data_IF_184503856668
#
_entry.id   IF_184503856668
#
_cell.length_a   1.000
_cell.length_b   1.000
_cell.length_c   1.000
_cell.angle_alpha   90.00
_cell.angle_beta   90.00
_cell.angle_gamma   90.00
#
_symmetry.space_group_name_H-M   'P 1'
#
loop_
_entity.id
_entity.type
_entity.pdbx_description
1 polymer ?
#
# COMPACT_ATOMS: atom_id res chain seq x y z
N UNK A 1 -3.84 -12.65 3.04
CA UNK A 1 -4.93 -13.14 4.30
C UNK A 1 -6.57 -12.53 4.24
N UNK A 2 -6.54 -11.40 4.56
CA UNK A 2 -8.05 -10.49 4.60
C UNK A 2 -8.74 -10.90 3.73
N UNK A 3 -8.84 -10.65 2.21
CA UNK A 3 -9.61 -11.35 1.29
C UNK A 3 -9.92 -12.58 1.49
N UNK A 4 -9.25 -13.46 1.84
CA UNK A 4 -9.47 -14.78 1.61
C UNK A 4 -10.19 -15.60 2.79
N UNK A 5 -9.96 -14.89 4.15
CA UNK A 5 -10.65 -14.74 5.21
C UNK A 5 -12.31 -14.71 5.25
N UNK A 6 -12.16 -13.83 4.51
CA UNK A 6 -13.76 -12.54 4.26
C UNK A 6 -14.59 -13.57 3.13
N UNK A 7 -13.79 -14.20 2.36
CA UNK A 7 -14.53 -15.06 0.99
C UNK A 7 -14.94 -16.61 1.56
N UNK A 8 -14.42 -17.20 2.49
CA UNK A 8 -15.01 -17.95 3.38
C UNK A 8 -15.55 -17.42 4.87
N UNK A 9 -15.96 -16.61 5.05
CA UNK A 9 -17.32 -16.01 5.93
C UNK A 9 -16.75 -15.71 6.80
N UNK A 10 -15.01 -16.00 7.47
CA UNK A 10 -14.16 -15.64 8.49
C UNK A 10 -14.47 -14.34 8.84
N UNK A 11 -14.09 -13.97 10.17
CA UNK A 11 -13.78 -12.49 11.10
C UNK A 11 -12.01 -12.35 11.22
N UNK A 12 -11.54 -11.37 10.59
CA UNK A 12 -10.03 -11.35 10.79
C UNK A 12 -10.03 -9.46 11.91
N UNK A 13 -9.68 -10.10 12.87
CA UNK A 13 -9.28 -8.43 14.10
C UNK A 13 -7.96 -8.25 13.25
N UNK A 14 -7.87 -7.23 13.14
CA UNK A 14 -6.47 -5.62 13.15
C UNK A 14 -6.21 -5.10 14.20
N UNK A 15 -5.28 -4.90 14.33
CA UNK A 15 -4.47 -4.17 15.32
C UNK A 15 -3.68 -3.06 14.85
N UNK A 16 -4.17 -2.13 14.28
CA UNK A 16 -3.16 -1.28 14.08
C UNK A 16 -3.13 -0.18 15.07
N UNK A 17 -1.53 -0.07 15.41
CA UNK A 17 -0.55 0.93 16.30
C UNK A 17 0.13 1.67 16.11
N UNK A 18 0.68 2.99 16.64
CA UNK A 18 1.28 4.34 16.34
C UNK A 18 1.65 4.37 17.30
N UNK A 19 3.08 4.73 17.64
CA UNK A 19 4.76 4.52 17.86
C UNK A 19 4.47 6.54 18.82
N UNK A 20 4.68 6.87 19.70
CA UNK A 20 5.38 8.15 20.03
C UNK A 20 6.34 8.25 19.82
N UNK A 21 6.20 9.62 18.49
CA UNK A 21 7.23 9.98 18.03
C UNK A 21 8.54 8.43 18.05
N UNK A 22 8.47 7.95 17.55
CA UNK A 22 9.09 6.85 16.83
C UNK A 22 10.91 6.97 16.14
N UNK A 23 11.13 7.78 15.80
CA UNK A 23 11.96 8.25 15.25
C UNK A 23 12.67 8.77 16.29
N UNK A 24 11.80 9.69 17.01
CA UNK A 24 13.03 10.15 18.05
C UNK A 24 12.89 9.96 19.52
N UNK A 25 12.57 8.88 19.83
CA UNK A 25 12.87 7.94 20.83
C UNK A 25 13.51 6.84 20.74
N UNK A 26 14.05 6.37 20.01
CA UNK A 26 15.40 5.63 19.77
C UNK A 26 16.37 5.44 20.81
N UNK A 27 16.63 4.55 21.88
CA UNK A 27 17.72 5.09 22.59
C UNK A 27 18.86 4.47 22.08
N UNK A 28 19.87 5.48 22.12
CA UNK A 28 21.34 5.13 21.53
C UNK A 28 21.75 3.88 21.66
N UNK A 29 21.65 3.94 22.99
CA UNK A 29 22.28 2.77 23.54
C UNK A 29 21.51 1.31 23.10
N UNK A 30 20.49 1.02 23.68
CA UNK A 30 19.96 -0.24 23.09
C UNK A 30 20.11 -0.73 21.47
N UNK A 31 20.05 0.81 20.61
CA UNK A 31 20.07 0.34 18.95
C UNK A 31 21.66 -0.14 18.26
N UNK A 32 22.42 0.59 19.33
CA UNK A 32 24.05 0.28 19.29
C UNK A 32 24.56 -1.11 19.89
N UNK A 33 23.64 -1.62 20.93
CA UNK A 33 23.45 -2.84 21.22
C UNK A 33 23.23 -3.88 20.56
N UNK A 34 21.69 -3.31 19.61
CA UNK A 34 21.16 -4.43 18.81
C UNK A 34 21.81 -4.76 17.31
N UNK A 35 22.52 -3.51 16.55
CA UNK A 35 23.22 -3.60 15.81
C UNK A 35 24.41 -4.64 16.23
N UNK A 36 25.41 -4.59 17.43
CA UNK A 36 26.73 -5.16 17.83
C UNK A 36 25.70 -6.81 17.76
N UNK A 37 24.61 -7.11 18.16
CA UNK A 37 24.10 -8.04 18.14
C UNK A 37 23.62 -8.65 17.09
N UNK A 38 23.55 -7.85 15.88
CA UNK A 38 23.46 -8.45 14.29
C UNK A 38 24.38 -8.32 13.63
N UNK A 39 25.90 -8.26 14.14
CA UNK A 39 27.48 -8.70 13.81
C UNK A 39 27.87 -7.41 12.86
N UNK A 40 27.01 -6.07 13.51
CA UNK A 40 27.75 -4.50 13.12
C UNK A 40 28.53 -4.50 14.43
N UNK A 41 29.81 -4.73 13.78
CA UNK A 41 30.85 -4.65 14.68
C UNK A 41 32.11 -3.66 14.31
N UNK A 42 33.42 -3.16 15.23
CA UNK A 42 34.23 -2.66 14.25
C UNK A 42 33.82 -1.57 14.15
N UNK A 43 34.53 -1.09 13.29
CA UNK A 43 34.70 0.38 12.27
C UNK A 43 33.44 1.07 12.08
N UNK A 44 32.91 0.25 11.47
CA UNK A 44 30.96 0.57 11.22
C UNK A 44 30.51 0.76 12.46
N UNK A 45 30.45 0.10 13.35
CA UNK A 45 29.60 0.09 14.62
C UNK A 45 30.16 1.23 15.45
N UNK A 46 31.64 1.92 15.44
CA UNK A 46 32.03 2.97 16.17
C UNK A 46 31.60 4.20 15.18
N UNK A 47 31.24 3.75 13.96
CA UNK A 47 31.34 5.17 13.33
C UNK A 47 29.70 5.80 13.75
N UNK A 48 28.49 4.25 13.53
CA UNK A 48 27.46 4.79 13.61
C UNK A 48 27.38 4.94 15.20
N UNK A 49 28.01 4.75 15.97
CA UNK A 49 27.98 5.44 17.70
C UNK A 49 28.37 7.16 17.42
N UNK A 50 29.58 7.46 16.44
CA UNK A 50 29.88 8.62 16.66
C UNK A 50 29.02 9.46 15.58
N UNK A 51 28.60 9.16 14.79
CA UNK A 51 26.94 9.56 14.06
C UNK A 51 26.03 10.24 15.01
N UNK A 52 25.88 9.11 16.15
CA UNK A 52 24.52 9.06 16.88
C UNK A 52 24.63 10.23 18.05
N UNK A 53 25.72 10.09 18.57
CA UNK A 53 26.45 10.81 19.67
C UNK A 53 26.74 12.13 20.26
N UNK A 54 26.67 13.27 20.82
CA UNK A 54 27.71 14.53 20.78
C UNK A 54 26.43 15.31 19.59
N UNK A 55 25.68 14.89 19.52
CA UNK A 55 24.74 15.97 18.54
C UNK A 55 23.83 17.00 19.51
N UNK A 56 23.24 17.74 18.95
CA UNK A 56 23.53 19.04 19.60
C UNK A 56 21.74 19.75 18.55
N UNK A 57 20.77 20.42 18.65
CA UNK A 57 19.99 20.98 18.09
C UNK A 57 19.67 22.37 18.83
N UNK A 58 19.13 23.15 18.14
CA UNK A 58 18.62 24.72 18.57
C UNK A 58 17.00 24.70 17.47
N UNK A 59 16.39 25.70 17.85
CA UNK A 59 14.99 26.46 16.79
C UNK A 59 15.16 27.05 16.26
N UNK A 60 15.17 27.65 15.40
CA UNK A 60 15.75 29.46 14.91
C UNK A 60 14.00 29.97 14.31
N UNK A 61 13.31 30.65 14.71
CA UNK A 61 11.94 31.26 13.83
C UNK A 61 12.20 32.94 14.10
N UNK A 62 12.21 33.46 12.19
CA UNK A 62 12.61 34.69 12.89
C UNK A 62 13.71 35.45 12.98
N UNK A 63 14.68 34.85 12.92
CA UNK A 63 16.17 35.19 13.42
C UNK A 63 16.40 35.17 14.40
N UNK A 64 15.63 34.57 15.41
CA UNK A 64 15.77 34.45 16.91
C UNK A 64 16.02 33.04 16.55
N UNK A 65 17.49 32.26 18.12
CA UNK A 65 17.58 31.00 18.51
C UNK A 65 17.35 30.67 19.72
N UNK A 66 16.19 29.42 19.63
CA UNK A 66 16.33 28.54 21.02
C UNK A 66 17.69 28.24 21.97
N UNK A 67 17.92 28.06 23.04
CA UNK A 67 19.15 27.51 24.06
C UNK A 67 19.46 26.39 22.94
N UNK A 68 20.60 25.79 22.95
CA UNK A 68 21.17 24.55 22.41
C UNK A 68 20.84 23.23 23.34
N UNK A 69 20.53 22.49 23.17
CA UNK A 69 19.91 21.33 23.58
C UNK A 69 20.39 19.97 22.89
N UNK A 70 21.05 19.40 23.86
CA UNK A 70 21.67 17.93 23.55
C UNK A 70 20.49 16.62 23.07
N UNK A 71 20.66 16.16 21.84
CA UNK A 71 19.78 14.96 21.35
C UNK A 71 20.59 13.72 22.12
N UNK A 72 19.53 12.96 22.82
CA UNK A 72 20.26 11.85 23.79
C UNK A 72 19.59 10.38 23.06
N UNK A 73 18.54 10.78 22.43
CA UNK A 73 17.76 9.64 21.77
C UNK A 73 17.31 9.87 20.52
N UNK A 74 16.71 9.21 19.62
CA UNK A 74 15.91 9.12 18.12
C UNK A 74 17.37 8.96 17.39
N UNK A 75 16.79 8.86 15.90
CA UNK A 75 17.47 8.88 14.35
C UNK A 75 17.46 9.74 13.84
N UNK A 76 18.73 10.47 13.10
CA UNK A 76 18.36 11.44 12.36
C UNK A 76 17.42 11.65 11.39
N UNK A 77 16.11 12.54 11.76
CA UNK A 77 15.41 12.45 10.55
C UNK A 77 15.89 13.19 9.23
N UNK A 78 15.48 12.97 8.13
CA UNK A 78 15.84 13.03 6.73
C UNK A 78 17.03 12.82 6.73
N UNK A 79 18.14 11.52 6.94
CA UNK A 79 18.97 10.82 6.79
C UNK A 79 18.96 9.57 6.25
N UNK A 80 19.81 9.29 5.53
CA UNK A 80 19.94 8.23 4.70
C UNK A 80 19.68 6.69 5.26
N UNK A 81 20.53 7.15 6.64
CA UNK A 81 20.97 6.14 7.41
C UNK A 81 19.38 6.11 8.80
N UNK A 82 19.60 6.96 8.82
CA UNK A 82 17.99 6.98 10.15
C UNK A 82 16.77 5.85 9.93
N UNK A 83 16.49 6.12 8.55
CA UNK A 83 15.54 4.99 8.01
C UNK A 83 16.13 3.28 8.23
N UNK A 84 17.07 3.19 8.46
CA UNK A 84 18.00 1.97 8.29
C UNK A 84 18.12 1.53 9.36
N UNK A 85 18.54 2.84 10.43
CA UNK A 85 18.94 2.16 12.15
C UNK A 85 17.17 2.15 12.77
N UNK A 86 16.71 2.58 12.53
CA UNK A 86 14.90 2.63 13.05
C UNK A 86 14.60 0.98 12.51
N UNK A 87 14.64 0.67 11.25
CA UNK A 87 14.13 -0.87 10.91
C UNK A 87 14.68 -2.05 11.55
N UNK A 88 16.19 -1.75 11.81
CA UNK A 88 17.21 -2.56 12.57
C UNK A 88 17.21 -2.64 13.95
N UNK A 89 16.27 -1.60 14.51
CA UNK A 89 15.84 -1.50 15.98
C UNK A 89 14.61 -2.13 16.26
N UNK A 90 13.76 -1.89 15.11
CA UNK A 90 12.13 -2.43 15.54
C UNK A 90 12.63 -3.98 14.79
N UNK A 91 12.99 -4.47 14.44
CA UNK A 91 13.07 -5.50 13.46
C UNK A 91 13.23 -6.84 14.45
N UNK A 92 12.89 -6.65 15.42
CA UNK A 92 12.67 -7.79 16.68
C UNK A 92 11.40 -7.50 17.38
N UNK A 93 10.53 -6.94 16.29
CA UNK A 93 8.96 -6.60 17.18
C UNK A 93 7.89 -8.33 16.41
N UNK A 94 8.30 -8.34 15.00
CA UNK A 94 7.69 -9.91 14.95
C UNK A 94 8.27 -10.90 15.45
N UNK A 95 9.34 -10.84 16.59
CA UNK A 95 9.01 -12.17 17.38
C UNK A 95 8.55 -11.96 18.52
N UNK A 96 8.41 -10.77 19.23
CA UNK A 96 7.50 -10.85 20.72
C UNK A 96 5.98 -11.29 20.17
N UNK A 97 5.60 -11.30 18.70
CA UNK A 97 3.93 -11.54 18.22
C UNK A 97 3.59 -12.97 17.70
N UNK A 98 3.32 -13.57 18.62
CA UNK A 98 3.34 -15.46 18.87
C UNK A 98 2.11 -15.54 17.49
N UNK A 99 0.91 -14.95 17.88
CA UNK A 99 0.02 -15.86 18.21
C UNK A 99 -0.77 -14.88 16.74
N UNK A 100 -0.26 -13.67 15.99
CA UNK A 100 -0.97 -13.01 15.25
C UNK A 100 -0.05 -13.00 13.80
N UNK A 101 -0.08 -12.45 12.60
CA UNK A 101 0.43 -12.10 11.16
C UNK A 101 0.69 -10.80 11.64
N UNK A 102 2.21 -10.38 11.87
CA UNK A 102 2.58 -9.21 12.05
C UNK A 102 3.05 -8.76 10.18
N UNK A 103 2.39 -7.40 10.35
CA UNK A 103 3.11 -6.19 9.15
C UNK A 103 3.10 -5.12 9.53
N UNK A 104 4.68 -5.09 9.12
CA UNK A 104 5.16 -4.13 9.37
C UNK A 104 6.21 -2.77 8.21
N UNK A 105 5.95 -1.50 8.12
CA UNK A 105 6.36 -0.88 7.11
C UNK A 105 7.24 0.24 8.27
N UNK A 106 8.36 0.83 8.45
CA UNK A 106 8.96 1.55 9.19
C UNK A 106 8.32 1.47 10.42
N UNK A 107 7.43 2.39 10.92
CA UNK A 107 6.75 2.70 12.36
C UNK A 107 5.01 2.47 12.01
N UNK A 108 5.09 2.25 10.87
CA UNK A 108 3.66 1.83 10.62
C UNK A 108 3.16 0.00 11.20
N UNK A 109 2.69 -0.28 12.31
CA UNK A 109 2.89 -1.54 12.63
C UNK A 109 1.44 -1.69 12.83
N UNK A 110 0.95 -3.11 12.08
CA UNK A 110 -0.40 -3.84 12.30
C UNK A 110 0.44 -5.18 12.61
N UNK A 111 -1.19 -6.17 13.37
CA UNK A 111 -1.12 -7.28 13.22
C UNK A 111 -2.33 -8.13 13.54
N UNK A 112 -2.66 -9.11 13.04
CA UNK A 112 -4.05 -9.64 12.46
C UNK A 112 -3.93 -11.36 13.20
N UNK A 113 -5.16 -11.75 13.19
CA UNK A 113 -6.08 -13.15 13.73
C UNK A 113 -7.36 -13.09 12.90
N UNK A 114 -7.36 -14.19 12.87
CA UNK A 114 -8.85 -15.00 12.32
C UNK A 114 -9.52 -15.18 13.76
N UNK A 115 -10.97 -14.71 13.81
CA UNK A 115 -10.92 -15.07 15.37
C UNK A 115 -12.41 -15.90 14.84
N UNK A 116 -12.41 -17.36 15.44
CA UNK A 116 -13.42 -18.28 15.28
C UNK A 116 -13.84 -18.50 16.48
N UNK A 117 -13.08 -18.15 17.84
CA UNK A 117 -13.68 -18.43 19.46
C UNK A 117 -12.89 -17.31 20.11
N UNK A 118 -13.63 -17.01 21.51
CA UNK A 118 -12.81 -15.91 22.14
C UNK A 118 -11.61 -16.48 22.57
N UNK A 119 -11.11 -17.75 22.65
CA UNK A 119 -9.37 -17.80 22.88
C UNK A 119 -9.07 -16.87 22.12
N UNK A 120 -9.88 -17.20 20.47
CA UNK A 120 -8.49 -16.24 19.87
C UNK A 120 -8.61 -14.67 19.82
N UNK A 121 -9.49 -14.32 20.58
CA UNK A 121 -9.58 -12.83 21.13
C UNK A 121 -8.64 -12.92 21.96
N UNK A 122 -8.28 -13.70 23.23
CA UNK A 122 -7.39 -13.48 23.97
C UNK A 122 -6.25 -13.65 23.57
N UNK A 123 -5.49 -15.04 22.69
CA UNK A 123 -4.53 -14.42 22.21
C UNK A 123 -3.66 -13.60 21.05
N UNK A 124 -5.14 -12.81 20.58
CA UNK A 124 -4.63 -11.53 20.05
C UNK A 124 -4.25 -10.64 20.89
N UNK A 125 -4.45 -10.39 22.15
CA UNK A 125 -4.66 -9.51 23.45
C UNK A 125 -3.50 -10.11 24.14
N UNK A 126 -3.14 -10.96 23.90
CA UNK A 126 -1.60 -11.74 24.78
C UNK A 126 -0.73 -11.37 23.50
N UNK A 127 -0.77 -11.09 22.36
CA UNK A 127 0.01 -9.96 21.59
C UNK A 127 0.27 -8.60 21.82
N UNK A 128 -0.98 -8.21 21.65
CA UNK A 128 -0.58 -6.81 22.09
C UNK A 128 0.07 -6.44 23.54
N UNK A 129 -0.17 -7.56 24.46
CA UNK A 129 0.58 -7.63 26.07
C UNK A 129 1.99 -7.05 26.25
N UNK A 130 2.51 -8.42 25.05
CA UNK A 130 3.63 -8.75 24.24
C UNK A 130 4.71 -7.65 23.43
N UNK A 131 3.84 -6.89 22.63
CA UNK A 131 3.84 -5.51 22.11
C UNK A 131 4.53 -5.00 23.37
N UNK A 132 3.43 -4.38 24.16
CA UNK A 132 3.90 -3.44 25.14
C UNK A 132 4.84 -3.69 26.16
N UNK A 133 4.90 -4.84 26.64
CA UNK A 133 5.96 -5.25 27.39
C UNK A 133 7.71 -5.31 26.48
N UNK A 134 7.83 -4.94 25.16
CA UNK A 134 8.74 -4.87 24.43
C UNK A 134 8.71 -3.39 24.34
N UNK A 135 7.58 -2.47 24.29
CA UNK A 135 7.78 -1.14 23.93
C UNK A 135 8.57 -0.32 25.39
N UNK A 136 8.09 -1.31 26.62
CA UNK A 136 8.97 -0.93 27.95
C UNK A 136 10.20 -0.92 28.02
N UNK A 137 10.58 -2.09 27.54
CA UNK A 137 12.02 -3.32 27.80
C UNK A 137 12.81 -2.16 26.32
N UNK A 138 12.51 -1.64 25.28
CA UNK A 138 12.89 -0.68 24.41
C UNK A 138 12.71 0.83 24.38
N UNK A 139 12.34 1.39 25.43
CA UNK A 139 12.16 2.70 25.69
C UNK A 139 11.17 3.38 24.96
N UNK A 140 10.46 2.83 24.40
CA UNK A 140 9.67 3.00 23.29
C UNK A 140 8.27 3.32 24.15
N UNK A 141 6.92 4.08 23.45
CA UNK A 141 6.17 4.00 23.94
C UNK A 141 4.43 3.86 23.08
N UNK A 142 3.63 3.18 22.82
CA UNK A 142 2.47 3.57 21.81
C UNK A 142 1.28 4.44 22.27
N UNK A 143 1.17 5.28 21.28
CA UNK A 143 -0.05 6.55 21.25
C UNK A 143 -0.95 5.60 20.62
N UNK A 144 -1.73 5.34 22.34
CA UNK A 144 -3.07 4.66 22.51
C UNK A 144 -4.09 5.31 21.78
N UNK A 145 -4.13 6.40 21.65
CA UNK A 145 -5.28 7.82 20.93
C UNK A 145 -5.33 7.36 18.96
N UNK A 146 -4.35 6.91 19.08
CA UNK A 146 -3.73 6.06 17.04
C UNK A 146 -3.60 4.93 17.42
N UNK A 147 -3.76 3.99 18.18
CA UNK A 147 -4.52 2.69 17.95
C UNK A 147 -5.42 2.75 17.37
N UNK A 148 -5.83 1.50 16.52
CA UNK A 148 -7.17 1.29 16.40
C UNK A 148 -7.23 -0.26 15.97
N UNK A 149 -8.85 -0.35 16.20
CA UNK A 149 -9.37 -2.32 15.99
C UNK A 149 -9.99 -2.12 14.96
N UNK A 150 -9.67 -2.64 14.28
CA UNK A 150 -10.83 -2.78 12.44
C UNK A 150 -11.05 -4.75 12.41
N UNK A 151 -12.55 -4.78 13.09
CA UNK A 151 -12.83 -6.38 12.41
C UNK A 151 -13.15 -6.24 11.02
N UNK A 152 -12.48 -6.95 10.56
CA UNK A 152 -12.51 -7.25 8.67
C UNK A 152 -13.69 -8.51 8.72
N UNK A 153 -14.84 -7.89 8.45
CA UNK A 153 -15.88 -9.30 8.41
C UNK A 153 -17.07 -8.55 7.14
N UNK A 154 -17.55 -9.58 6.65
CA UNK A 154 -19.24 -9.75 6.07
C UNK A 154 -20.10 -10.56 6.72
N UNK A 155 -20.18 -11.13 8.20
CA UNK A 155 -21.01 -12.11 8.69
C UNK A 155 -21.74 -10.47 9.14
N UNK A 156 -23.26 -10.93 9.11
CA UNK A 156 -24.34 -10.47 9.77
C UNK A 156 -23.97 -10.58 11.35
N UNK A 157 -23.45 -11.57 12.20
CA UNK A 157 -23.27 -11.46 13.47
C UNK A 157 -21.75 -11.66 13.22
N UNK A 158 -21.15 -10.55 14.18
CA UNK A 158 -19.57 -10.83 14.93
C UNK A 158 -19.55 -11.08 16.01
N UNK A 159 -18.47 -11.72 15.78
CA UNK A 159 -18.07 -12.09 17.65
C UNK A 159 -17.27 -10.62 18.29
N UNK A 160 -17.75 -10.28 19.44
CA UNK A 160 -17.28 -9.18 19.98
C UNK A 160 -16.56 -9.26 20.49
N UNK A 161 -15.37 -8.34 20.23
CA UNK A 161 -13.94 -8.83 21.37
C UNK A 161 -13.72 -6.85 21.27
N UNK A 162 -12.73 -6.70 22.23
CA UNK A 162 -12.29 -5.51 23.18
C UNK A 162 -10.52 -5.91 23.25
N UNK A 163 -10.05 -4.86 22.89
CA UNK A 163 -8.80 -5.15 23.16
C UNK A 163 -8.16 -3.79 23.84
N UNK A 164 -6.95 -4.29 24.68
CA UNK A 164 -6.52 -3.22 25.52
C UNK A 164 -4.99 -2.80 25.19
N UNK A 165 -4.77 -1.38 25.77
CA UNK A 165 -3.24 -1.16 25.94
C UNK A 165 -3.25 -0.77 27.67
N UNK A 166 -2.56 -1.52 28.25
CA UNK A 166 -2.49 -1.64 29.43
C UNK A 166 -4.22 -1.38 30.02
N UNK A 167 -4.36 -0.22 30.83
CA UNK A 167 -5.52 0.03 31.50
C UNK A 167 -6.58 0.79 29.73
N UNK A 168 -6.38 1.24 29.27
CA UNK A 168 -7.24 2.02 27.78
C UNK A 168 -7.55 0.94 26.94
N UNK A 169 -8.41 1.02 26.54
CA UNK A 169 -9.39 0.93 25.46
C UNK A 169 -8.85 1.22 23.97
N UNK A 170 -8.44 0.37 23.13
CA UNK A 170 -8.31 0.52 22.01
C UNK A 170 -9.50 0.65 21.10
N UNK A 171 -9.65 1.75 20.40
CA UNK A 171 -10.73 2.04 19.58
C UNK A 171 -10.96 1.50 18.67
N UNK A 172 -12.11 0.84 18.56
CA UNK A 172 -12.44 -0.36 17.06
C UNK A 172 -13.44 0.73 16.05
N UNK A 173 -12.72 0.68 15.41
CA UNK A 173 -13.06 2.25 13.96
C UNK A 173 -13.42 0.79 12.92
N UNK A 174 -14.83 1.38 11.76
CA UNK A 174 -15.16 0.49 10.73
C UNK A 174 -14.04 0.58 9.37
N UNK A 175 -13.37 1.95 9.70
CA UNK A 175 -12.45 2.19 8.42
C UNK A 175 -10.94 2.79 9.12
N UNK A 176 -10.11 2.32 8.42
CA UNK A 176 -8.57 2.75 8.75
C UNK A 176 -8.03 3.44 7.41
N UNK A 177 -6.91 4.34 7.62
CA UNK A 177 -5.66 4.33 6.53
C UNK A 177 -4.91 3.83 6.70
N UNK A 178 -4.51 3.24 5.44
CA UNK A 178 -2.88 2.02 6.05
C UNK A 178 -2.47 2.61 4.34
N UNK A 179 -1.51 3.01 4.63
CA UNK A 179 -0.24 3.24 3.35
C UNK A 179 -1.08 3.98 2.58
N UNK A 180 -1.73 5.13 2.86
CA UNK A 180 -2.29 5.85 1.93
C UNK A 180 -3.79 5.37 0.80
N UNK A 181 -3.99 3.89 1.80
CA UNK A 181 -5.10 3.41 0.85
C UNK A 181 -6.33 3.16 2.26
N UNK A 182 -7.64 3.56 1.78
CA UNK A 182 -8.80 3.76 3.28
C UNK A 182 -9.26 2.09 2.81
N UNK A 183 -9.10 1.34 3.91
CA UNK A 183 -9.32 0.30 3.85
C UNK A 183 -11.21 0.42 5.12
N UNK A 184 -12.08 -0.21 4.23
CA UNK A 184 -12.89 -0.57 4.73
C UNK A 184 -13.53 -2.02 5.40
N UNK A 185 -14.01 -2.07 6.99
CA UNK A 185 -14.29 -3.28 7.17
C UNK A 185 -15.33 -4.60 6.27
N UNK A 186 -15.58 -4.10 5.40
CA UNK A 186 -15.94 -5.52 4.28
C UNK A 186 -15.14 -5.25 2.95
N UNK A 187 -13.95 -4.53 2.98
CA UNK A 187 -13.39 -4.09 2.11
C UNK A 187 -14.32 -4.35 0.45
N UNK A 188 -15.18 -3.00 0.67
CA UNK A 188 -15.65 -2.80 -0.45
C UNK A 188 -14.34 -1.51 -1.62
N UNK A 189 -13.85 -0.99 -0.63
CA UNK A 189 -13.49 0.25 -1.15
C UNK A 189 -13.77 1.40 -1.42
N UNK A 190 -15.49 1.49 -1.44
CA UNK A 190 -16.16 2.60 -2.05
C UNK A 190 -15.77 3.80 -1.16
N UNK A 191 -15.42 3.86 0.21
CA UNK A 191 -14.67 5.19 0.70
C UNK A 191 -13.72 5.70 0.08
N UNK A 192 -12.77 4.79 -0.57
CA UNK A 192 -11.52 4.76 -0.39
C UNK A 192 -11.86 5.53 -2.07
N UNK A 193 -12.47 4.83 -3.30
CA UNK A 193 -12.44 5.39 -4.54
C UNK A 193 -13.52 6.76 -4.62
N UNK A 194 -14.29 6.71 -3.48
CA UNK A 194 -14.97 8.28 -3.00
C UNK A 194 -13.93 9.60 -2.88
N UNK A 195 -13.30 9.38 -1.63
CA UNK A 195 -12.00 10.00 -1.40
C UNK A 195 -10.74 10.55 -2.50
N UNK A 196 -10.69 9.64 -3.33
CA UNK A 196 -10.08 9.70 -4.28
C UNK A 196 -10.45 10.67 -5.13
N UNK A 197 -11.43 10.32 -5.62
CA UNK A 197 -12.39 11.35 -6.94
C UNK A 197 -12.93 12.77 -6.22
N UNK A 198 -12.97 12.62 -5.00
CA UNK A 198 -13.18 13.90 -4.66
C UNK A 198 -11.44 14.72 -4.53
N UNK A 199 -10.65 14.14 -4.16
CA UNK A 199 -9.23 14.58 -4.18
C UNK A 199 -8.93 14.97 -5.72
N UNK A 200 -8.94 14.17 -6.58
CA UNK A 200 -8.34 14.60 -7.73
C UNK A 200 -9.58 15.44 -8.83
N UNK A 201 -10.61 15.57 -8.36
CA UNK A 201 -11.39 16.66 -8.50
C UNK A 201 -11.01 18.18 -8.82
N UNK A 202 -10.90 18.49 -7.01
CA UNK A 202 -10.15 19.40 -6.52
C UNK A 202 -9.13 19.64 -6.99
N UNK A 203 -8.25 18.64 -7.04
CA UNK A 203 -6.46 18.91 -7.86
C UNK A 203 -6.55 19.05 -9.58
N UNK A 204 -7.56 18.32 -10.18
CA UNK A 204 -8.32 19.01 -11.75
C UNK A 204 -8.80 20.17 -11.94
N UNK A 205 -9.83 20.46 -10.47
CA UNK A 205 -9.98 22.49 -11.09
C UNK A 205 -9.03 23.41 -10.42
N UNK A 206 -7.72 22.90 -9.48
CA UNK A 206 -6.50 23.66 -9.39
C UNK A 206 -5.60 23.69 -10.85
N UNK A 207 -5.66 22.43 -11.53
CA UNK A 207 -4.58 22.63 -12.78
C UNK A 207 -5.61 22.75 -13.78
N UNK A 208 -6.84 22.91 -13.91
CA UNK A 208 -7.53 23.42 -15.36
C UNK A 208 -7.20 25.36 -14.85
N UNK A 209 -7.51 25.81 -13.90
CA UNK A 209 -7.67 27.05 -13.95
C UNK A 209 -6.01 27.86 -13.93
N UNK A 210 -5.09 26.54 -13.80
CA UNK A 210 -3.39 27.40 -13.83
C UNK A 210 -2.49 26.53 -15.02
N UNK A 211 -3.58 26.36 -15.83
CA UNK A 211 -2.78 25.77 -17.61
C UNK A 211 -2.90 26.13 -18.21
N UNK A 212 -3.95 27.82 -18.33
CA UNK A 212 -4.34 28.88 -19.38
C UNK A 212 -3.11 29.10 -19.94
N UNK A 213 -2.45 29.42 -19.16
CA UNK A 213 -0.98 30.74 -19.50
C UNK A 213 -0.23 29.79 -20.51
N UNK A 214 -0.05 28.42 -20.02
CA UNK A 214 0.69 27.19 -21.22
C UNK A 214 0.20 27.09 -22.63
N UNK A 215 0.91 27.38 -23.60
CA UNK A 215 0.61 26.86 -25.14
C UNK A 215 1.22 25.85 -25.39
N UNK A 216 1.67 24.90 -25.04
CA UNK A 216 1.88 23.35 -25.46
C UNK A 216 0.97 22.37 -24.41
N UNK A 217 0.20 21.56 -25.14
CA UNK A 217 -0.45 20.69 -24.81
C UNK A 217 0.32 19.48 -24.29
N UNK A 218 1.49 19.10 -24.30
CA UNK A 218 2.50 18.03 -23.18
C UNK A 218 2.48 18.54 -22.05
N UNK A 219 2.77 20.10 -21.84
CA UNK A 219 2.80 20.37 -20.44
C UNK A 219 1.52 20.68 -19.54
N UNK A 220 0.51 20.72 -20.35
CA UNK A 220 -0.72 20.58 -19.94
C UNK A 220 -1.04 19.07 -19.24
N UNK A 221 -0.70 18.34 -20.35
CA UNK A 221 -0.94 16.90 -19.75
C UNK A 221 0.27 16.43 -18.54
N UNK A 222 1.56 16.94 -19.09
CA UNK A 222 2.09 16.56 -17.45
C UNK A 222 2.02 16.76 -16.36
N UNK A 223 1.09 18.42 -16.22
CA UNK A 223 0.92 18.73 -14.83
C UNK A 223 -0.43 17.75 -14.85
N UNK A 224 -1.23 17.50 -15.15
CA UNK A 224 -3.05 16.30 -15.02
C UNK A 224 -1.76 15.17 -14.72
N UNK A 225 -0.83 14.46 -15.01
CA UNK A 225 -0.20 13.43 -15.06
C UNK A 225 0.41 13.52 -14.06
N UNK A 226 0.98 14.33 -13.25
CA UNK A 226 1.89 14.88 -11.82
C UNK A 226 0.70 15.08 -10.54
N UNK A 227 -0.03 15.66 -11.41
CA UNK A 227 -0.59 15.93 -9.39
C UNK A 227 -2.44 15.33 -9.96
N UNK A 228 -2.82 15.28 -10.69
CA UNK A 228 -3.99 14.46 -11.32
C UNK A 228 -4.51 12.66 -10.96
N UNK A 229 -3.82 12.53 -12.35
CA UNK A 229 -3.57 10.98 -12.22
C UNK A 229 -2.82 9.93 -11.24
N UNK A 230 -1.53 10.54 -11.07
CA UNK A 230 -1.04 10.12 -9.86
C UNK A 230 -1.94 9.26 -8.55
N UNK A 231 -2.78 10.74 -8.29
CA UNK A 231 -3.74 10.02 -6.95
C UNK A 231 -4.83 9.04 -7.31
N UNK A 232 -5.50 9.04 -8.98
CA UNK A 232 -6.02 8.00 -9.65
C UNK A 232 -5.49 6.75 -9.87
N UNK A 233 -4.40 6.49 -9.45
CA UNK A 233 -3.42 5.39 -9.70
C UNK A 233 -2.56 5.04 -8.47
N UNK A 234 -2.18 5.93 -7.21
CA UNK A 234 -1.75 5.10 -6.43
C UNK A 234 -2.36 4.11 -5.43
N UNK A 235 -1.77 2.74 -5.39
CA UNK A 235 -1.54 1.48 -5.32
C UNK A 235 -3.44 0.93 -6.06
N UNK A 236 -3.45 1.35 -7.11
CA UNK A 236 -4.62 0.73 -7.78
C UNK A 236 -4.57 -0.69 -7.72
N UNK A 237 -4.06 -1.77 -8.07
CA UNK A 237 -3.52 -3.42 -7.84
C UNK A 237 -4.59 -3.80 -6.27
N UNK A 238 -4.26 -2.47 -5.45
CA UNK A 238 -4.73 -3.25 -4.13
C UNK A 238 -6.53 -2.93 -4.07
N UNK A 239 -6.89 -1.88 -4.68
CA UNK A 239 -8.22 -1.15 -4.04
C UNK A 239 -9.39 -1.04 -5.84
N UNK A 240 -8.69 -1.13 -6.82
CA UNK A 240 -9.47 -1.31 -8.25
C UNK A 240 -10.64 -2.09 -8.21
N UNK A 241 -11.63 -0.89 -8.67
CA UNK A 241 -13.57 -1.18 -8.45
C UNK A 241 -13.59 -2.20 -9.45
N UNK A 242 -14.54 -3.13 -9.17
CA UNK A 242 -14.66 -3.96 -9.90
C UNK A 242 -16.19 -3.50 -10.39
N UNK A 243 -16.62 -2.78 -9.94
CA UNK A 243 -18.38 -2.04 -10.60
C UNK A 243 -17.93 -1.33 -11.60
N UNK A 244 -18.76 -1.61 -12.41
CA UNK A 244 -18.28 -0.45 -13.73
C UNK A 244 -19.11 1.03 -13.18
N UNK A 245 -19.79 1.44 -12.46
CA UNK A 245 -20.23 2.87 -11.69
C UNK A 245 -18.69 3.28 -11.51
N UNK A 246 -18.09 3.16 -10.55
CA UNK A 246 -16.83 3.57 -9.60
C UNK A 246 -16.03 3.47 -10.81
N UNK A 247 -15.76 2.55 -11.60
CA UNK A 247 -15.02 3.03 -13.26
C UNK A 247 -15.09 4.09 -13.70
N UNK A 248 -16.45 4.03 -13.91
CA UNK A 248 -17.10 5.16 -15.08
C UNK A 248 -16.63 6.50 -14.37
N UNK A 249 -16.68 6.76 -12.83
CA UNK A 249 -16.76 8.02 -12.06
C UNK A 249 -15.27 8.38 -11.57
N UNK A 250 -14.33 7.34 -11.59
CA UNK A 250 -12.82 7.81 -11.96
C UNK A 250 -12.12 8.21 -13.56
N UNK A 251 -12.99 7.36 -14.53
CA UNK A 251 -13.02 7.97 -15.92
C UNK A 251 -13.22 9.46 -16.14
N UNK A 252 -14.37 9.58 -15.70
CA UNK A 252 -15.38 10.86 -15.68
C UNK A 252 -14.05 11.92 -15.41
N UNK A 253 -13.15 12.16 -14.70
CA UNK A 253 -12.08 13.01 -14.67
C UNK A 253 -10.77 13.14 -15.40
N UNK A 254 -10.63 11.97 -15.94
CA UNK A 254 -9.89 12.22 -17.34
C UNK A 254 -10.53 12.84 -18.37
N UNK A 255 -11.71 12.14 -18.64
CA UNK A 255 -12.69 12.85 -19.28
C UNK A 255 -13.07 14.16 -19.67
N UNK A 256 -13.54 14.84 -18.32
CA UNK A 256 -13.24 16.32 -18.47
C UNK A 256 -12.03 17.09 -18.45
N UNK A 257 -10.85 16.95 -18.11
CA UNK A 257 -9.41 17.02 -18.52
C UNK A 257 -9.57 17.00 -19.40
N UNK A 258 -9.47 16.07 -20.40
CA UNK A 258 -9.25 15.80 -22.55
C UNK A 258 -10.62 16.69 -23.00
N UNK A 259 -11.60 16.97 -22.69
CA UNK A 259 -12.73 17.86 -23.23
C UNK A 259 -12.21 19.46 -23.02
N UNK A 260 -11.31 19.93 -21.90
CA UNK A 260 -11.28 21.47 -21.01
C UNK A 260 -9.68 21.11 -22.54
N UNK A 261 -8.68 20.02 -22.54
CA UNK A 261 -7.76 20.52 -23.52
C UNK A 261 -8.06 20.54 -24.88
N UNK A 262 -9.06 19.50 -25.26
CA UNK A 262 -9.46 19.80 -26.95
C UNK A 262 -10.06 20.92 -27.36
N UNK A 263 -10.96 21.75 -25.93
CA UNK A 263 -11.38 22.71 -26.29
C UNK A 263 -10.80 23.99 -26.60
N UNK A 264 -9.51 24.25 -25.70
CA UNK A 264 -8.62 25.22 -25.77
C UNK A 264 -7.66 24.91 -26.75
N UNK A 265 -7.36 24.10 -27.49
CA UNK A 265 -7.11 23.67 -29.29
C UNK A 265 -7.90 23.06 -30.21
N UNK A 266 -9.24 23.78 -29.88
CA UNK A 266 -10.30 24.34 -30.93
C UNK A 266 -9.71 22.64 -31.90
N UNK A 267 -10.22 21.41 -31.48
CA UNK A 267 -10.53 20.17 -31.67
C UNK A 267 -11.93 20.17 -32.43
N UNK A 268 -12.27 20.02 -33.96
CA UNK A 268 -13.47 19.88 -34.50
C UNK A 268 -14.36 18.79 -33.70
N UNK A 269 -15.74 19.31 -34.22
CA UNK A 269 -16.92 18.16 -33.41
C UNK A 269 -16.49 17.07 -34.05
N UNK A 270 -16.04 16.35 -34.97
CA UNK A 270 -15.58 15.20 -35.27
C UNK A 270 -14.34 14.62 -34.33
N UNK A 271 -13.92 14.84 -33.56
CA UNK A 271 -13.29 14.69 -32.82
C UNK A 271 -13.51 15.00 -30.98
N UNK A 272 -14.88 14.44 -30.94
CA UNK A 272 -15.66 14.86 -29.95
C UNK A 272 -15.96 13.29 -29.11
N UNK A 273 -15.22 12.34 -29.25
CA UNK A 273 -15.67 11.17 -28.49
C UNK A 273 -14.50 10.92 -27.55
N UNK A 274 -14.81 10.27 -26.76
CA UNK A 274 -13.83 9.76 -25.53
C UNK A 274 -12.55 9.49 -26.09
N UNK A 275 -12.62 8.72 -27.13
CA UNK A 275 -11.72 7.27 -27.84
C UNK A 275 -10.69 7.89 -28.53
N UNK A 276 -11.27 9.39 -29.49
CA UNK A 276 -10.71 10.26 -30.34
C UNK A 276 -9.69 10.82 -29.66
N UNK A 277 -10.42 11.46 -28.54
CA UNK A 277 -9.25 11.98 -27.59
C UNK A 277 -8.28 11.62 -27.14
N UNK A 278 -8.59 10.59 -26.51
CA UNK A 278 -7.41 9.92 -25.68
C UNK A 278 -6.07 9.32 -27.22
N UNK A 279 -6.63 8.83 -28.42
CA UNK A 279 -5.79 8.58 -29.74
C UNK A 279 -4.74 10.23 -29.84
N UNK A 280 -6.16 11.26 -30.35
CA UNK A 280 -5.81 12.61 -30.04
C UNK A 280 -4.44 12.96 -29.67
N UNK A 281 -4.31 13.06 -28.48
CA UNK A 281 -3.55 13.22 -27.37
C UNK A 281 -2.22 12.17 -26.22
N UNK A 282 -2.34 10.91 -27.25
CA UNK A 282 -1.46 9.78 -27.30
C UNK A 282 -1.58 9.36 -25.62
N UNK A 283 -2.91 9.02 -25.14
CA UNK A 283 -3.31 8.86 -23.61
C UNK A 283 -3.82 7.71 -23.69
N UNK A 284 -4.25 7.11 -22.72
CA UNK A 284 -4.39 6.06 -22.35
C UNK A 284 -5.79 6.06 -21.25
N UNK A 285 -7.09 5.56 -21.06
CA UNK A 285 -8.28 5.14 -20.21
C UNK A 285 -7.56 4.77 -19.14
N UNK A 286 -8.00 5.47 -17.77
CA UNK A 286 -7.75 4.87 -16.63
C UNK A 286 -7.62 3.54 -16.29
N UNK A 287 -8.92 2.95 -16.61
CA UNK A 287 -9.19 1.44 -16.94
C UNK A 287 -7.43 0.59 -17.41
N UNK A 288 -7.46 1.19 -18.65
CA UNK A 288 -6.79 0.39 -19.10
C UNK A 288 -5.47 0.16 -18.72
N UNK A 289 -4.83 1.85 -17.99
CA UNK A 289 -4.07 2.25 -17.42
C UNK A 289 -3.52 1.34 -15.78
N UNK A 290 -4.47 0.78 -15.18
CA UNK A 290 -4.81 0.16 -14.12
C UNK A 290 -4.23 -1.15 -14.61
N UNK A 291 -5.42 -1.96 -15.47
CA UNK A 291 -4.85 -3.09 -15.86
C UNK A 291 -3.64 -3.36 -16.00
N UNK A 292 -2.88 -2.18 -17.24
CA UNK A 292 -1.38 -2.53 -17.09
C UNK A 292 -0.31 -2.56 -15.82
N UNK A 293 -0.98 -1.76 -15.08
CA UNK A 293 -0.47 -1.75 -13.74
C UNK A 293 -0.48 -3.51 -12.78
N UNK A 294 -1.84 -3.60 -13.09
CA UNK A 294 -2.00 -5.09 -12.66
C UNK A 294 -0.90 -5.93 -13.52
N UNK A 295 -0.70 -6.18 -14.62
CA UNK A 295 0.51 -6.84 -15.53
C UNK A 295 1.36 -6.58 -14.80
N UNK A 296 1.95 -5.36 -14.46
CA UNK A 296 3.43 -5.14 -14.25
C UNK A 296 3.80 -5.53 -12.78
N UNK A 297 3.23 -5.62 -11.87
CA UNK A 297 2.95 -6.01 -10.64
C UNK A 297 3.04 -7.56 -10.38
N UNK A 298 2.07 -7.99 -11.32
CA UNK A 298 2.41 -10.00 -11.55
C UNK A 298 3.80 -10.46 -12.29
N UNK A 299 3.95 -9.44 -12.94
CA UNK A 299 5.50 -9.80 -14.08
C UNK A 299 6.51 -9.50 -12.45
N UNK A 300 6.79 -8.64 -11.49
CA UNK A 300 7.25 -8.30 -10.89
C UNK A 300 7.39 -9.31 -9.99
N UNK A 301 6.66 -9.82 -9.52
CA UNK A 301 6.59 -11.33 -8.26
C UNK A 301 7.05 -12.37 -9.08
N UNK A 302 6.35 -12.82 -10.42
CA UNK A 302 6.99 -13.81 -10.38
C UNK A 302 8.50 -13.81 -11.31
N UNK A 303 8.83 -12.71 -11.22
CA UNK A 303 10.18 -12.52 -11.33
C UNK A 303 11.11 -12.14 -10.73
N UNK A 304 10.84 -12.50 -9.38
CA UNK A 304 11.69 -12.12 -8.03
C UNK A 304 11.73 -11.18 -7.96
N UNK A 305 11.13 -9.88 -8.70
CA UNK A 305 11.58 -8.37 -8.41
C UNK A 305 11.09 -7.44 -7.49
N UNK A 306 10.00 -8.69 -6.71
CA UNK A 306 9.27 -7.97 -5.71
C UNK A 306 9.01 -9.47 -4.75
N UNK A 307 9.94 -9.19 -3.78
CA UNK A 307 9.70 -10.16 -2.68
C UNK A 307 9.32 -10.25 -1.96
N UNK A 308 7.97 -10.96 -2.25
CA UNK A 308 6.63 -11.47 -1.30
C UNK A 308 6.50 -12.95 -1.28
N UNK A 309 7.11 -14.07 -1.00
CA UNK A 309 6.50 -15.07 -1.39
C UNK A 309 5.25 -15.93 -0.26
N UNK A 310 4.75 -14.79 0.90
CA UNK A 310 3.51 -15.18 1.12
C UNK A 310 2.63 -15.09 -0.50
N UNK A 311 2.49 -13.87 -1.11
CA UNK A 311 1.95 -13.20 -1.99
C UNK A 311 2.19 -14.69 -3.05
N UNK A 312 3.04 -14.64 -4.02
CA UNK A 312 3.74 -15.44 -4.70
C UNK A 312 3.20 -17.28 -4.58
N UNK A 313 3.34 -17.90 -3.23
CA UNK A 313 2.69 -18.43 -3.36
C UNK A 313 1.60 -19.32 -3.16
N UNK A 314 0.86 -17.95 -3.53
CA UNK A 314 -0.82 -17.88 -3.99
C UNK A 314 -1.00 -18.05 -5.20
N UNK A 315 0.21 -18.11 -6.06
CA UNK A 315 0.17 -18.13 -7.74
C UNK A 315 0.11 -19.52 -7.86
N UNK A 316 -0.37 -20.56 -8.53
CA UNK A 316 -0.72 -22.18 -8.85
C UNK A 316 -0.36 -21.93 -10.28
N UNK A 317 0.95 -22.47 -10.13
CA UNK A 317 1.15 -22.74 -12.25
C UNK A 317 0.04 -24.59 -12.55
N UNK A 318 -0.26 -24.15 -13.39
CA UNK A 318 -1.00 -25.48 -14.62
C UNK A 318 0.57 -26.04 -15.16
N UNK A 319 0.69 -27.20 -14.21
CA UNK A 319 1.58 -28.39 -15.32
C UNK A 319 0.28 -29.86 -15.78
N UNK A 320 -0.04 -29.68 -17.41
CA UNK A 320 -0.50 -31.00 -17.40
C UNK A 320 0.01 -31.79 -17.64
N UNK A 321 -0.95 -32.89 -17.12
CA UNK A 321 0.31 -34.63 -16.96
C UNK A 321 0.08 -35.12 -18.95
N UNK A 322 -0.42 -34.22 -19.65
CA UNK A 322 -0.77 -34.66 -21.05
C UNK A 322 -0.77 -33.18 -21.82
N UNK A 323 0.27 -32.96 -23.03
CA UNK A 323 -0.18 -31.64 -23.84
C UNK A 323 -1.51 -32.13 -24.31
N UNK A 324 -2.11 -30.83 -24.05
CA UNK A 324 -3.55 -30.61 -24.29
C UNK A 324 -3.33 -30.50 -26.19
N UNK A 325 -4.42 -30.54 -27.00
CA UNK A 325 -4.33 -29.78 -27.91
C UNK A 325 -5.21 -28.22 -28.29
N UNK A 326 -5.44 -27.65 -26.55
CA UNK A 326 -6.06 -26.65 -26.82
C UNK A 326 -4.90 -25.83 -25.94
N UNK A 327 -4.65 -24.37 -26.17
CA UNK A 327 -3.38 -23.36 -25.19
C UNK A 327 -4.04 -23.75 -23.88
N UNK A 328 -2.91 -24.03 -22.99
CA UNK A 328 -2.71 -24.14 -22.08
C UNK A 328 -2.42 -22.88 -21.14
N UNK A 329 -3.39 -22.71 -20.80
CA UNK A 329 -3.23 -20.87 -19.26
C UNK A 329 -2.49 -21.71 -18.24
N UNK A 330 -1.48 -20.52 -18.18
CA UNK A 330 -0.43 -20.92 -17.70
C UNK A 330 -0.39 -20.73 -15.84
N UNK A 331 -1.60 -19.83 -15.36
CA UNK A 331 -2.31 -19.50 -14.08
C UNK A 331 -3.38 -20.75 -13.64
N UNK A 332 -3.17 -21.07 -12.54
CA UNK A 332 -4.76 -21.52 -11.69
C UNK A 332 -5.37 -20.53 -11.24
N UNK A 333 -6.00 -19.70 -11.13
CA UNK A 333 -6.99 -18.98 -10.87
C UNK A 333 -7.65 -19.78 -9.55
N UNK A 334 -7.23 -19.20 -8.16
CA UNK A 334 -8.02 -20.01 -6.65
C UNK A 334 -9.54 -20.06 -7.02
N UNK A 335 -9.91 -21.19 -6.52
CA UNK A 335 -11.88 -20.98 -6.57
C UNK A 335 -11.80 -20.07 -5.17
N UNK A 336 -13.04 -19.14 -5.59
CA UNK A 336 -13.58 -18.08 -4.74
C UNK A 336 -15.05 -17.99 -4.30
N UNK A 337 -15.80 -17.92 -3.35
CA UNK A 337 -17.19 -17.86 -3.04
C UNK A 337 -18.08 -16.85 -3.71
N UNK A 338 -17.19 -15.37 -3.18
CA UNK A 338 -17.80 -14.11 -3.58
C UNK A 338 -17.85 -13.65 -4.76
N UNK A 339 -18.20 -12.44 -4.87
CA UNK A 339 -17.57 -11.91 -5.87
C UNK A 339 -16.57 -10.71 -5.82
N UNK A 340 -16.51 -10.92 -4.60
CA UNK A 340 -14.84 -10.03 -3.91
C UNK A 340 -13.91 -10.63 -4.15
N UNK A 341 -14.14 -12.68 -3.80
CA UNK A 341 -12.57 -13.05 -3.95
C UNK A 341 -12.62 -13.10 -4.91
N UNK A 342 -13.26 -13.23 -6.19
CA UNK A 342 -13.42 -13.15 -7.66
C UNK A 342 -12.56 -12.07 -8.04
N UNK A 343 -12.60 -11.28 -7.76
CA UNK A 343 -12.23 -9.79 -8.52
C UNK A 343 -10.79 -9.30 -7.25
N UNK A 344 -10.69 -10.01 -6.43
CA UNK A 344 -9.23 -10.01 -5.46
C UNK A 344 -8.00 -10.10 -6.07
N UNK A 345 -7.05 -9.62 -5.55
CA UNK A 345 -6.19 -9.68 -6.42
C UNK A 345 -5.40 -10.58 -7.10
N UNK A 346 -5.27 -11.76 -6.39
CA UNK A 346 -4.32 -13.02 -7.25
C UNK A 346 -5.92 -13.98 -7.90
N UNK A 347 -6.88 -13.88 -7.87
CA UNK A 347 -7.82 -14.13 -9.19
C UNK A 347 -8.19 -13.32 -10.38
N UNK A 348 -7.50 -12.11 -9.94
CA UNK A 348 -7.79 -10.99 -10.99
C UNK A 348 -6.66 -11.01 -11.95
N UNK A 349 -5.42 -10.90 -11.16
CA UNK A 349 -4.23 -11.28 -11.99
C UNK A 349 -3.95 -12.49 -12.54
N UNK A 350 -4.38 -13.52 -12.36
CA UNK A 350 -4.53 -15.23 -12.97
C UNK A 350 -5.10 -15.00 -14.40
N UNK A 351 -6.40 -14.55 -14.23
CA UNK A 351 -7.36 -14.09 -14.95
C UNK A 351 -6.57 -13.24 -16.25
N UNK A 352 -6.27 -11.73 -16.01
CA UNK A 352 -5.59 -10.91 -16.48
C UNK A 352 -4.30 -11.62 -17.64
N UNK A 353 -3.34 -12.24 -16.84
CA UNK A 353 -2.68 -13.13 -17.42
C UNK A 353 -2.78 -14.47 -18.33
N UNK A 354 -3.73 -15.00 -18.05
CA UNK A 354 -3.80 -16.01 -18.68
C UNK A 354 -5.12 -15.43 -20.13
N UNK A 355 -5.54 -14.64 -20.16
CA UNK A 355 -6.14 -14.03 -21.60
C UNK A 355 -5.12 -13.37 -22.63
N UNK A 356 -3.62 -13.18 -22.20
CA UNK A 356 -2.33 -12.85 -23.07
C UNK A 356 -1.29 -13.65 -22.90
N UNK A 357 -1.89 -15.24 -22.61
CA UNK A 357 -0.57 -16.38 -22.08
C UNK A 357 0.07 -16.69 -23.49
N UNK A 358 -0.49 -16.98 -24.63
CA UNK A 358 0.02 -17.37 -26.01
C UNK A 358 0.95 -15.95 -26.61
N UNK A 359 1.17 -14.51 -26.14
CA UNK A 359 1.91 -14.16 -26.72
C UNK A 359 2.97 -13.56 -25.51
N UNK A 360 3.24 -14.13 -24.53
CA UNK A 360 4.26 -13.49 -23.46
C UNK A 360 4.68 -14.99 -22.64
N UNK A 361 6.05 -15.10 -22.73
CA UNK A 361 6.19 -15.85 -21.82
C UNK A 361 7.15 -15.23 -20.28
N UNK A 362 6.70 -15.40 -19.33
CA UNK A 362 7.06 -14.62 -18.03
C UNK A 362 8.33 -14.97 -17.88
N UNK A 363 8.69 -16.16 -18.16
CA UNK A 363 10.14 -16.42 -17.64
C UNK A 363 11.59 -16.33 -18.38
N UNK A 364 10.89 -16.10 -19.75
CA UNK A 364 12.22 -15.60 -20.51
C UNK A 364 11.90 -14.13 -21.73
N UNK A 365 10.48 -13.25 -21.64
CA UNK A 365 10.23 -12.55 -21.93
C UNK A 365 11.49 -10.84 -21.17
N UNK A 366 11.78 -10.34 -21.49
CA UNK A 366 12.79 -9.09 -21.38
C UNK A 366 11.19 -8.01 -20.72
N UNK A 367 11.28 -6.86 -19.84
CA UNK A 367 10.53 -6.20 -19.25
C UNK A 367 9.54 -5.53 -20.13
N UNK A 368 10.67 -4.72 -21.31
CA UNK A 368 9.58 -3.93 -21.98
C UNK A 368 9.04 -4.77 -23.53
N UNK A 369 9.90 -6.13 -23.67
CA UNK A 369 8.09 -7.06 -24.75
C UNK A 369 7.36 -7.24 -23.56
N UNK A 370 7.15 -7.26 -22.15
CA UNK A 370 6.42 -7.71 -21.78
C UNK A 370 5.36 -6.76 -21.58
N UNK A 371 5.97 -5.72 -21.37
CA UNK A 371 5.13 -4.17 -20.98
C UNK A 371 4.71 -4.03 -22.22
N UNK A 372 5.01 -4.20 -23.74
CA UNK A 372 4.28 -3.82 -24.80
C UNK A 372 3.14 -4.47 -24.78
N UNK A 373 3.22 -6.00 -24.97
CA UNK A 373 2.77 -6.56 -25.06
C UNK A 373 1.29 -6.66 -23.98
N UNK A 374 1.24 -6.06 -22.69
CA UNK A 374 0.74 -6.00 -22.04
C UNK A 374 -0.36 -4.41 -22.31
N UNK A 375 0.44 -4.08 -22.83
CA UNK A 375 -0.27 -2.69 -23.15
C UNK A 375 -1.55 -2.49 -24.35
N UNK A 376 -0.76 -3.83 -25.07
CA UNK A 376 -1.87 -3.78 -26.12
C UNK A 376 -2.81 -4.51 -26.62
N UNK A 377 -2.46 -5.74 -25.62
CA UNK A 377 -3.61 -6.35 -25.19
C UNK A 377 -4.40 -6.30 -23.98
N UNK A 378 -4.22 -5.25 -23.26
CA UNK A 378 -5.52 -5.20 -22.13
C UNK A 378 -6.16 -3.79 -21.92
#
# INVERSE_FOLDING_TARGET
MLTNAIDRGKQVDVIYTDFSKAFDRVPHHILLAKLSAYGITGTLHTWLKSYLERRFFFVAVNGFRSPIYEITSGVPQGSHVGPIMFNAFANDIPHCLKFSECFMYADDLKFSRVIESDEDIDLLQSDVDSLVQWCSENGMELNVKKCYHVKFTRKKIMTASIYHVGSDVIQEVSQVRDLGVNFDSQLTFVPHVESIIKKASKMLGFVIRNITGFRRSSTKILLYNSIVRSVLEYCSTIWRPHYATHNLRLERIQKRFLWHLAFANGISKRKRSYDARLAHFKMVSLEKRRRIADSIFLFKILRGKIDCPQLLSNFMFRAPARFPRAPITPLYPPPRRTVLGMNSIVPRLCKLLNSYSDLVDVQFDSFGKFHRIASNNV
#
